data_IF_107004580012
#
_entry.id   IF_107004580012
#
_cell.length_a   1.000
_cell.length_b   1.000
_cell.length_c   1.000
_cell.angle_alpha   90.00
_cell.angle_beta   90.00
_cell.angle_gamma   90.00
#
_symmetry.space_group_name_H-M   'P 1'
#
loop_
_entity.id
_entity.type
_entity.pdbx_description
1 polymer ?
#
# COMPACT_ATOMS: atom_id res chain seq x y z
N UNK A 1 -20.55 14.28 15.37
CA UNK A 1 -20.06 15.30 14.46
C UNK A 1 -18.96 14.59 13.88
N UNK A 2 -18.64 13.75 12.93
CA UNK A 2 -17.58 13.17 11.81
C UNK A 2 -16.85 14.24 10.99
N UNK A 3 -16.22 15.26 11.64
CA UNK A 3 -15.64 15.95 10.35
C UNK A 3 -15.52 15.26 9.43
N UNK A 4 -15.68 15.38 8.45
CA UNK A 4 -15.17 14.70 7.03
C UNK A 4 -14.13 15.68 6.74
N UNK A 5 -12.86 15.10 6.54
CA UNK A 5 -11.65 15.73 5.92
C UNK A 5 -11.88 15.72 4.27
N UNK A 6 -11.66 16.87 4.24
CA UNK A 6 -12.00 17.23 2.89
C UNK A 6 -10.51 16.96 2.28
N UNK A 7 -10.09 15.83 1.78
CA UNK A 7 -8.98 15.45 0.97
C UNK A 7 -9.16 16.36 -0.16
N UNK A 8 -7.58 17.57 0.59
CA UNK A 8 -7.25 17.87 -0.76
C UNK A 8 -6.68 17.13 -2.45
N UNK A 9 -6.80 17.61 -3.03
CA UNK A 9 -6.12 16.58 -4.41
C UNK A 9 -4.72 16.83 -5.03
N UNK A 10 -4.48 15.78 -4.77
CA UNK A 10 -2.83 15.42 -4.76
C UNK A 10 -1.94 16.68 -5.54
N UNK A 11 -0.91 17.26 -5.30
CA UNK A 11 -0.23 17.74 -6.78
C UNK A 11 0.65 16.17 -7.60
N UNK A 12 0.76 17.01 -8.41
CA UNK A 12 1.53 16.14 -9.66
C UNK A 12 2.76 15.10 -9.23
N UNK A 13 3.64 15.98 -7.69
CA UNK A 13 5.02 15.11 -7.43
C UNK A 13 4.23 14.74 -6.30
N UNK A 14 3.21 14.51 -5.80
CA UNK A 14 2.79 13.78 -4.68
C UNK A 14 2.05 11.98 -5.02
N UNK A 15 1.11 12.43 -6.08
CA UNK A 15 0.86 11.35 -6.99
C UNK A 15 2.46 10.53 -7.63
N UNK A 16 3.37 10.91 -8.13
CA UNK A 16 4.97 10.45 -8.50
C UNK A 16 5.13 9.42 -6.79
N UNK A 17 4.92 10.58 -6.49
CA UNK A 17 5.74 9.75 -4.88
C UNK A 17 4.77 8.61 -4.11
N UNK A 18 3.31 8.78 -4.14
CA UNK A 18 2.26 7.80 -4.06
C UNK A 18 2.99 6.38 -5.15
N UNK A 19 2.61 6.65 -5.93
CA UNK A 19 3.12 5.71 -7.11
C UNK A 19 4.44 4.74 -6.81
N UNK A 20 5.48 5.42 -6.61
CA UNK A 20 6.85 5.26 -5.95
C UNK A 20 6.55 4.68 -4.89
N UNK A 21 5.93 4.77 -4.15
CA UNK A 21 6.04 4.16 -2.55
C UNK A 21 5.17 3.02 -2.64
N UNK A 22 3.72 2.62 -3.60
CA UNK A 22 3.15 1.42 -4.20
C UNK A 22 4.18 0.48 -4.97
N UNK A 23 4.82 0.70 -6.02
CA UNK A 23 5.84 0.28 -6.57
C UNK A 23 7.04 -0.58 -5.60
N UNK A 24 7.25 0.36 -4.50
CA UNK A 24 8.27 -0.11 -3.83
C UNK A 24 7.39 -1.55 -2.52
N UNK A 25 6.43 -1.18 -1.80
CA UNK A 25 5.49 -2.19 -1.58
C UNK A 25 5.23 -2.97 -2.06
N UNK A 26 4.83 -3.58 -3.70
CA UNK A 26 4.75 -4.62 -4.17
C UNK A 26 6.19 -5.65 -4.30
N UNK A 27 7.23 -4.43 -4.48
CA UNK A 27 8.52 -5.24 -4.84
C UNK A 27 8.66 -6.06 -3.49
N UNK A 28 8.55 -5.40 -2.13
CA UNK A 28 9.00 -5.91 -1.26
C UNK A 28 7.93 -6.73 -0.55
N UNK A 29 7.21 -6.88 -0.95
CA UNK A 29 5.97 -8.34 -0.33
C UNK A 29 6.44 -9.51 -1.62
N UNK A 30 6.87 -9.18 -2.98
CA UNK A 30 7.47 -10.24 -3.93
C UNK A 30 8.54 -10.79 -2.98
N UNK A 31 9.35 -9.98 -2.14
CA UNK A 31 10.30 -10.25 -1.88
C UNK A 31 10.67 -11.09 -0.70
N UNK A 32 9.61 -10.71 0.35
CA UNK A 32 9.67 -11.45 1.41
C UNK A 32 8.78 -12.70 1.01
N UNK A 33 7.66 -13.19 0.06
CA UNK A 33 6.87 -14.02 -0.67
C UNK A 33 7.94 -14.96 -1.09
N UNK A 34 8.87 -14.49 -2.19
CA UNK A 34 9.86 -15.46 -2.39
C UNK A 34 11.24 -16.05 -1.56
N UNK A 35 11.13 -15.41 -0.19
CA UNK A 35 11.78 -15.78 0.74
C UNK A 35 11.60 -16.80 2.05
N UNK A 36 10.19 -16.80 1.97
CA UNK A 36 9.36 -17.75 2.55
C UNK A 36 9.01 -19.03 1.96
N UNK A 37 9.76 -18.76 0.47
CA UNK A 37 9.42 -19.99 -0.07
C UNK A 37 10.65 -20.64 -0.27
N UNK A 38 12.08 -20.00 0.06
CA UNK A 38 13.22 -20.17 0.19
C UNK A 38 14.07 -20.87 1.40
N UNK A 39 13.63 -20.16 2.24
CA UNK A 39 13.77 -20.32 3.62
C UNK A 39 13.02 -21.89 4.70
N UNK A 40 14.79 -22.68 4.58
CA UNK A 40 14.22 -23.74 5.76
C UNK A 40 13.42 -23.47 7.32
N UNK A 41 13.86 -22.86 7.58
CA UNK A 41 13.61 -22.17 9.09
C UNK A 41 12.31 -22.02 9.38
N UNK A 42 11.96 -22.71 10.21
CA UNK A 42 9.84 -22.71 10.01
C UNK A 42 9.52 -20.97 10.89
N UNK A 43 10.48 -20.80 11.37
CA UNK A 43 10.58 -19.25 12.73
C UNK A 43 10.80 -18.09 11.46
N UNK A 44 11.47 -18.24 10.52
CA UNK A 44 12.01 -17.63 9.46
C UNK A 44 10.98 -17.37 8.05
N UNK A 45 10.19 -18.61 7.70
CA UNK A 45 9.32 -19.01 6.99
C UNK A 45 8.22 -18.27 7.84
N UNK A 46 7.39 -18.28 9.07
CA UNK A 46 6.58 -17.15 9.43
C UNK A 46 6.68 -15.82 8.98
N UNK A 47 8.14 -15.56 10.20
CA UNK A 47 8.42 -14.02 9.54
C UNK A 47 8.38 -13.58 8.43
N UNK A 48 9.20 -13.99 7.52
CA UNK A 48 8.66 -13.60 6.11
C UNK A 48 6.95 -13.70 5.25
N UNK A 49 6.28 -14.84 5.78
CA UNK A 49 5.02 -14.37 5.66
C UNK A 49 4.13 -13.36 6.06
N UNK A 50 4.56 -13.22 7.46
CA UNK A 50 3.92 -12.32 8.04
C UNK A 50 4.15 -10.55 7.42
N UNK A 51 5.31 -10.79 7.22
CA UNK A 51 6.25 -9.39 6.93
C UNK A 51 5.63 -9.12 4.98
N UNK A 52 5.12 -10.29 4.42
CA UNK A 52 4.36 -10.00 3.02
C UNK A 52 3.30 -9.25 3.28
N UNK A 53 2.38 -10.58 4.43
CA UNK A 53 1.13 -9.59 4.53
C UNK A 53 0.91 -8.18 5.31
N UNK A 54 2.06 -8.03 5.47
CA UNK A 54 1.47 -6.37 6.05
C UNK A 54 1.99 -5.31 5.18
N UNK A 55 3.48 -5.75 3.58
CA UNK A 55 3.36 -5.08 2.75
C UNK A 55 2.40 -5.15 2.03
N UNK A 56 1.24 -6.45 1.75
CA UNK A 56 0.10 -6.47 0.50
C UNK A 56 -0.69 -5.50 1.73
N UNK A 57 -0.86 -5.10 2.41
CA UNK A 57 -1.85 -4.27 3.48
C UNK A 57 -1.85 -2.74 3.01
N UNK A 58 -0.28 -2.66 3.43
CA UNK A 58 0.41 -1.11 2.83
C UNK A 58 0.06 -0.76 1.43
N UNK A 59 0.08 -1.77 0.51
CA UNK A 59 -0.01 -1.48 -1.02
C UNK A 59 -1.54 -1.31 -0.63
N UNK A 60 -2.55 -2.03 -0.48
CA UNK A 60 -3.66 -2.09 -0.28
C UNK A 60 -4.09 -0.57 -0.43
N UNK A 61 -4.42 -0.15 1.54
CA UNK A 61 -4.50 1.14 1.51
C UNK A 61 -3.60 2.42 0.63
N UNK A 62 -2.53 2.02 -0.12
CA UNK A 62 -2.22 2.77 -0.77
C UNK A 62 -2.85 3.20 -2.22
N UNK A 63 -3.20 1.90 -2.86
CA UNK A 63 -4.56 1.83 -3.71
C UNK A 63 -5.62 2.51 -3.19
N UNK A 64 -6.14 2.29 -2.29
CA UNK A 64 -7.20 2.81 -2.23
C UNK A 64 -7.34 4.72 -1.48
N UNK A 65 -6.23 4.95 -1.35
CA UNK A 65 -5.37 6.83 -1.05
C UNK A 65 -5.57 7.17 -2.61
N UNK A 66 -5.18 6.87 -3.66
CA UNK A 66 -5.19 6.97 -4.83
C UNK A 66 -6.31 6.74 -5.68
N UNK A 67 -6.99 5.83 -5.12
CA UNK A 67 -8.59 5.75 -5.47
C UNK A 67 -9.37 6.63 -5.33
N UNK A 68 -9.38 7.00 -4.06
CA UNK A 68 -10.45 8.36 -3.51
C UNK A 68 -9.66 9.62 -4.01
N UNK A 69 -8.36 9.90 -4.24
CA UNK A 69 -8.27 10.88 -5.18
C UNK A 69 -8.56 11.08 -6.26
N UNK A 70 -8.76 9.77 -7.24
CA UNK A 70 -8.95 10.11 -8.63
C UNK A 70 -10.38 9.93 -8.81
N UNK A 71 -11.10 9.36 -7.99
CA UNK A 71 -12.83 9.65 -8.00
C UNK A 71 -12.80 9.96 -6.19
N UNK A 72 -13.02 11.20 -6.20
CA UNK A 72 -13.48 11.92 -4.89
C UNK A 72 -15.26 11.52 -5.49
N UNK A 73 -15.63 11.03 -4.14
CA UNK A 73 -17.33 11.01 -3.96
C UNK A 73 -18.27 12.37 -4.53
N UNK A 74 -18.44 12.07 -5.99
CA UNK A 74 -19.59 13.01 -6.13
C UNK A 74 -20.63 13.47 -5.46
N UNK A 75 -20.21 14.25 -4.40
CA UNK A 75 -20.68 15.28 -3.44
C UNK A 75 -20.81 16.35 -2.87
N UNK A 76 -20.23 17.20 -3.64
CA UNK A 76 -19.46 18.60 -3.11
C UNK A 76 -19.34 19.43 -4.78
N UNK A 77 -20.55 20.19 -5.02
CA UNK A 77 -20.94 21.07 -5.98
C UNK A 77 -20.63 22.54 -5.12
#
# INVERSE_FOLDING_TARGET
MVQKIRMEPLTANELVQLEARMSQEEMICQTYMNAASNVVSTDLKELCGQMAARHQKNYQLLCQMLNQHQHPPHGVQ
#
